data_IF_344936368845
#
_entry.id   IF_344936368845
#
_cell.length_a   1.000
_cell.length_b   1.000
_cell.length_c   1.000
_cell.angle_alpha   90.00
_cell.angle_beta   90.00
_cell.angle_gamma   90.00
#
_symmetry.space_group_name_H-M   'P 1'
#
loop_
_entity.id
_entity.type
_entity.pdbx_description
1 polymer ?
#
# COMPACT_ATOMS: atom_id res chain seq x y z
N UNK A 1 -19.73 -36.74 29.60
CA UNK A 1 -20.77 -35.63 30.46
C UNK A 1 -19.22 -34.53 30.11
N UNK A 2 -19.73 -34.08 29.18
CA UNK A 2 -18.19 -32.88 29.02
C UNK A 2 -18.43 -31.81 29.92
N UNK A 3 -17.43 -31.27 30.68
CA UNK A 3 -18.14 -30.25 31.94
C UNK A 3 -17.93 -29.04 31.31
N UNK A 4 -19.02 -28.25 30.81
CA UNK A 4 -19.33 -27.25 30.36
C UNK A 4 -18.51 -25.88 30.68
N UNK A 5 -18.12 -26.07 31.99
CA UNK A 5 -16.91 -25.17 32.94
C UNK A 5 -15.56 -25.28 32.36
N UNK A 6 -15.21 -26.05 31.90
CA UNK A 6 -13.94 -26.45 31.99
C UNK A 6 -14.06 -26.10 29.87
N UNK A 7 -14.82 -25.80 29.44
CA UNK A 7 -15.46 -25.19 27.85
C UNK A 7 -15.19 -24.02 28.00
N UNK A 8 -15.56 -23.29 28.56
CA UNK A 8 -16.08 -21.89 29.27
C UNK A 8 -15.08 -21.20 29.40
N UNK A 9 -14.17 -22.35 30.44
CA UNK A 9 -12.80 -21.39 30.84
C UNK A 9 -11.27 -21.20 29.88
N UNK A 10 -11.98 -22.84 28.82
CA UNK A 10 -10.65 -22.60 28.10
C UNK A 10 -10.90 -21.29 26.84
N UNK A 11 -12.17 -21.43 26.73
CA UNK A 11 -12.65 -20.02 25.71
C UNK A 11 -12.19 -18.69 26.34
N UNK A 12 -12.92 -18.33 27.52
CA UNK A 12 -12.26 -17.21 28.60
C UNK A 12 -10.57 -17.14 28.51
N UNK A 13 -9.94 -18.00 28.96
CA UNK A 13 -8.78 -17.74 29.07
C UNK A 13 -7.96 -17.75 27.24
N UNK A 14 -9.12 -17.52 26.55
CA UNK A 14 -8.67 -17.02 24.88
C UNK A 14 -9.07 -15.59 24.47
N UNK A 15 -10.02 -15.34 24.88
CA UNK A 15 -10.50 -13.80 25.22
C UNK A 15 -9.41 -12.66 25.69
N UNK A 16 -8.86 -13.24 26.61
CA UNK A 16 -7.41 -12.45 27.51
C UNK A 16 -6.50 -12.32 27.52
N UNK A 17 -6.01 -12.11 25.94
CA UNK A 17 -4.45 -11.85 25.76
C UNK A 17 -4.55 -10.62 25.49
N UNK A 18 -4.34 -9.85 26.36
CA UNK A 18 -3.90 -8.36 26.69
C UNK A 18 -3.11 -7.93 25.95
N UNK A 19 -3.28 -6.67 24.93
CA UNK A 19 -2.12 -5.81 24.42
C UNK A 19 -1.17 -5.52 25.19
N UNK A 20 -0.71 -5.82 26.16
CA UNK A 20 0.61 -5.63 27.15
C UNK A 20 1.55 -6.47 26.81
N UNK A 21 1.07 -8.21 26.36
CA UNK A 21 1.99 -9.10 26.01
C UNK A 21 2.55 -8.78 24.91
N UNK A 22 1.74 -8.19 23.34
CA UNK A 22 2.28 -7.73 22.41
C UNK A 22 3.44 -6.59 22.31
N UNK A 23 3.37 -5.73 23.75
CA UNK A 23 4.47 -4.71 23.44
C UNK A 23 6.24 -5.30 23.91
N UNK A 24 5.96 -6.37 24.30
CA UNK A 24 7.37 -6.98 23.97
C UNK A 24 8.16 -7.90 22.63
N UNK A 25 7.12 -7.83 21.99
CA UNK A 25 7.55 -8.54 20.87
C UNK A 25 7.73 -6.89 19.33
N UNK A 26 7.48 -5.82 19.98
CA UNK A 26 7.86 -4.80 19.22
C UNK A 26 8.51 -4.19 18.96
N UNK A 27 9.93 -4.44 19.41
CA UNK A 27 11.33 -4.49 19.76
C UNK A 27 11.59 -5.20 18.15
N UNK A 28 11.39 -6.59 18.22
CA UNK A 28 11.91 -7.51 17.35
C UNK A 28 11.42 -6.47 15.79
N UNK A 29 10.01 -6.61 16.16
CA UNK A 29 9.49 -6.67 14.99
C UNK A 29 9.25 -5.25 14.23
N UNK A 30 10.03 -4.68 15.19
CA UNK A 30 10.07 -2.84 14.52
C UNK A 30 11.21 -2.69 13.92
N UNK A 31 12.52 -3.13 14.53
CA UNK A 31 13.94 -3.67 13.61
C UNK A 31 14.05 -4.51 12.69
N UNK A 32 12.98 -5.40 12.44
CA UNK A 32 12.53 -6.38 11.32
C UNK A 32 11.86 -5.68 10.35
N UNK A 33 10.84 -4.65 10.22
CA UNK A 33 10.27 -3.51 9.26
C UNK A 33 11.09 -2.54 8.90
N UNK A 34 12.00 -1.82 10.05
CA UNK A 34 12.84 -0.57 9.63
C UNK A 34 13.58 -1.27 8.23
N UNK A 35 14.55 -2.52 9.08
CA UNK A 35 15.16 -3.62 7.91
C UNK A 35 14.94 -3.44 6.51
N UNK A 36 13.84 -4.07 6.66
CA UNK A 36 12.90 -4.41 5.21
C UNK A 36 12.76 -3.21 4.14
N UNK A 37 12.34 -2.39 5.29
CA UNK A 37 11.97 -0.69 4.28
C UNK A 37 13.17 -0.29 3.53
N UNK A 38 14.57 -0.69 4.99
CA UNK A 38 15.69 0.16 4.04
C UNK A 38 15.93 -0.81 2.83
N UNK A 39 15.63 -1.77 3.11
CA UNK A 39 16.51 -2.92 1.61
C UNK A 39 15.40 -2.41 0.46
N UNK A 40 14.13 -2.13 0.78
CA UNK A 40 13.44 -1.73 -0.53
C UNK A 40 13.82 -0.04 -1.23
N UNK A 41 14.34 0.03 0.10
CA UNK A 41 14.62 1.57 -0.22
C UNK A 41 16.21 1.98 -1.13
N UNK A 42 16.89 0.35 -0.92
CA UNK A 42 18.03 0.15 -1.69
C UNK A 42 17.87 -0.31 -3.00
N UNK A 43 17.18 -1.23 -3.13
CA UNK A 43 16.65 -2.16 -4.32
C UNK A 43 15.77 -0.79 -5.01
N UNK A 44 15.77 0.25 -4.41
CA UNK A 44 15.33 1.15 -5.70
C UNK A 44 16.10 2.27 -6.12
N UNK A 45 17.03 2.45 -5.15
CA UNK A 45 18.22 3.10 -5.75
C UNK A 45 19.00 2.41 -6.57
N UNK A 46 19.13 1.33 -6.71
CA UNK A 46 19.79 0.76 -7.48
C UNK A 46 19.13 0.38 -8.98
N UNK A 47 18.11 0.42 -8.92
CA UNK A 47 16.87 0.44 -10.02
C UNK A 47 17.44 1.63 -10.78
N UNK A 48 17.27 3.05 -10.15
CA UNK A 48 17.90 4.22 -10.58
C UNK A 48 19.23 4.54 -10.88
N UNK A 49 19.93 3.95 -10.60
CA UNK A 49 21.34 3.90 -10.98
C UNK A 49 21.38 3.19 -12.13
N UNK A 50 21.12 1.59 -12.32
CA UNK A 50 20.65 0.88 -13.76
C UNK A 50 20.60 2.11 -14.53
N UNK A 51 19.01 2.49 -14.44
CA UNK A 51 18.48 3.28 -15.72
C UNK A 51 19.68 4.38 -16.10
N UNK A 52 20.08 5.00 -14.88
CA UNK A 52 20.64 6.05 -15.18
C UNK A 52 21.61 5.71 -16.52
N UNK A 53 22.53 4.72 -15.64
CA UNK A 53 23.84 4.22 -17.02
C UNK A 53 23.37 3.53 -17.91
N UNK A 54 21.99 2.83 -18.18
CA UNK A 54 21.47 2.52 -19.62
C UNK A 54 20.93 3.88 -20.33
N UNK A 55 20.46 5.13 -20.29
CA UNK A 55 20.39 6.16 -20.57
C UNK A 55 21.81 7.05 -21.07
N UNK A 56 22.98 6.98 -20.51
CA UNK A 56 23.80 7.19 -20.58
C UNK A 56 25.08 6.31 -22.06
N UNK A 57 24.46 4.87 -21.64
CA UNK A 57 25.10 4.31 -22.85
C UNK A 57 24.29 4.27 -24.08
N UNK A 58 23.12 5.08 -24.37
CA UNK A 58 22.08 5.06 -24.97
C UNK A 58 21.69 3.88 -25.63
N UNK A 59 21.62 2.68 -24.45
CA UNK A 59 20.75 1.46 -24.99
C UNK A 59 19.04 2.10 -24.89
N UNK A 60 18.51 0.89 -25.53
CA UNK A 60 17.43 1.48 -25.59
C UNK A 60 15.70 1.95 -25.08
N UNK A 61 16.14 2.01 -24.07
CA UNK A 61 15.44 2.81 -22.95
C UNK A 61 14.96 3.81 -22.60
N UNK A 62 13.52 4.38 -23.11
CA UNK A 62 12.88 5.64 -23.20
C UNK A 62 12.47 6.10 -21.69
N UNK A 63 12.68 7.23 -21.16
CA UNK A 63 11.92 7.15 -19.66
C UNK A 63 10.54 7.32 -19.83
N UNK A 64 9.83 7.49 -20.59
CA UNK A 64 8.52 7.23 -20.91
C UNK A 64 7.85 6.06 -20.40
N UNK A 65 8.33 5.39 -21.24
CA UNK A 65 8.23 3.71 -20.86
C UNK A 65 8.64 3.34 -19.40
N UNK A 66 9.93 3.46 -19.12
CA UNK A 66 10.41 3.39 -17.70
C UNK A 66 9.26 4.29 -16.67
N UNK A 67 8.54 5.11 -16.72
CA UNK A 67 7.93 5.69 -15.93
C UNK A 67 6.65 5.59 -16.36
N UNK A 68 6.05 4.81 -16.97
CA UNK A 68 4.70 3.54 -17.03
C UNK A 68 4.81 2.88 -16.31
N UNK A 69 5.80 2.09 -16.43
CA UNK A 69 6.39 0.77 -16.07
C UNK A 69 6.21 1.12 -14.45
N UNK A 70 7.19 1.65 -14.16
CA UNK A 70 7.29 1.72 -12.41
C UNK A 70 6.16 2.70 -11.55
N UNK A 71 5.38 3.45 -12.32
CA UNK A 71 4.22 4.14 -11.57
C UNK A 71 3.07 2.81 -11.43
N UNK A 72 2.99 1.91 -12.76
CA UNK A 72 1.66 0.87 -12.66
C UNK A 72 2.59 -0.13 -11.48
N UNK A 73 3.82 -0.54 -11.86
CA UNK A 73 3.85 -1.55 -10.89
C UNK A 73 3.71 -1.33 -9.67
N UNK A 74 4.38 -0.30 -8.94
CA UNK A 74 4.23 -0.03 -7.85
C UNK A 74 3.01 0.11 -7.24
N UNK A 75 1.94 0.57 -7.89
CA UNK A 75 0.44 0.72 -7.75
C UNK A 75 0.16 -0.78 -7.79
N UNK A 76 0.24 -1.43 -8.55
CA UNK A 76 -0.17 -3.05 -8.13
C UNK A 76 0.29 -3.27 -6.97
N UNK A 77 1.55 -3.10 -6.19
CA UNK A 77 2.26 -3.56 -5.14
C UNK A 77 1.70 -2.74 -4.12
N UNK A 78 1.40 -1.88 -3.80
CA UNK A 78 0.43 -0.74 -3.24
C UNK A 78 -0.47 -1.62 -3.03
N UNK A 79 -1.59 -1.74 -4.01
CA UNK A 79 -2.69 -2.02 -3.86
C UNK A 79 -2.59 -3.60 -2.75
N UNK A 80 -1.96 -4.62 -3.62
CA UNK A 80 -1.93 -5.41 -3.12
C UNK A 80 -1.36 -5.90 -1.65
N UNK A 81 -0.97 -4.79 -1.28
CA UNK A 81 -0.07 -4.24 -0.06
C UNK A 81 -0.83 -3.43 0.95
N UNK A 82 -1.96 -3.18 0.56
CA UNK A 82 -3.01 -2.58 1.44
C UNK A 82 -3.28 -3.01 2.47
N UNK A 83 -4.06 -4.03 2.47
CA UNK A 83 -4.09 -4.50 4.03
C UNK A 83 -3.38 -4.96 5.05
N UNK A 84 -1.85 -4.99 4.72
CA UNK A 84 -1.31 -4.97 5.46
C UNK A 84 -0.60 -4.06 5.98
N UNK A 85 -0.54 -2.47 4.60
CA UNK A 85 -0.43 -1.29 5.39
C UNK A 85 -0.98 -0.40 6.51
N UNK A 86 -2.36 -0.97 6.65
CA UNK A 86 -3.24 -0.89 7.62
C UNK A 86 -3.11 -2.08 9.08
N UNK A 87 -2.96 -2.89 8.77
CA UNK A 87 -2.52 -3.79 9.77
C UNK A 87 -1.19 -3.76 10.50
N UNK A 88 -0.58 -2.91 10.02
CA UNK A 88 1.16 -3.02 10.70
C UNK A 88 1.41 -1.72 10.54
N UNK A 89 -0.25 -0.49 10.39
CA UNK A 89 0.42 1.40 10.13
C UNK A 89 1.64 1.66 9.70
N UNK A 90 1.99 0.90 8.40
CA UNK A 90 2.97 1.52 7.32
C UNK A 90 2.49 2.47 6.92
N UNK A 91 2.08 3.58 7.03
CA UNK A 91 1.98 4.53 5.94
C UNK A 91 3.11 5.22 6.24
N UNK A 92 3.33 5.84 6.92
CA UNK A 92 5.01 6.43 7.13
C UNK A 92 6.11 6.15 6.36
N UNK A 93 6.31 4.91 6.66
CA UNK A 93 7.70 3.88 6.03
C UNK A 93 6.62 3.71 4.21
N UNK A 94 5.94 3.72 3.79
CA UNK A 94 5.48 4.04 2.18
C UNK A 94 5.74 5.45 1.92
N UNK A 95 5.34 6.39 3.34
CA UNK A 95 5.35 7.84 2.27
C UNK A 95 6.76 8.40 2.14
N UNK A 96 7.71 7.46 2.71
CA UNK A 96 9.18 7.81 3.32
C UNK A 96 9.41 7.51 1.59
N UNK A 97 9.43 5.85 1.38
CA UNK A 97 9.34 5.31 -0.06
C UNK A 97 9.21 6.43 -0.93
N UNK A 98 7.99 6.23 -1.28
CA UNK A 98 7.14 7.63 -2.46
C UNK A 98 8.34 8.90 -2.00
N UNK A 99 8.64 9.54 -1.19
CA UNK A 99 9.88 10.77 -1.43
C UNK A 99 10.79 10.54 -2.05
N UNK A 100 11.43 9.50 -1.37
CA UNK A 100 12.63 8.78 -2.18
C UNK A 100 12.61 8.75 -3.30
N UNK A 101 11.21 7.89 -4.29
CA UNK A 101 11.67 7.54 -5.38
C UNK A 101 10.94 9.57 -6.41
N UNK A 102 10.56 10.75 -5.73
CA UNK A 102 10.52 11.51 -6.04
C UNK A 102 11.54 12.13 -6.51
N UNK A 103 12.76 12.03 -5.38
CA UNK A 103 13.84 12.96 -5.23
C UNK A 103 14.90 11.83 -6.21
N UNK A 104 14.65 10.69 -6.79
CA UNK A 104 15.40 10.07 -7.63
C UNK A 104 14.86 10.21 -9.56
N UNK A 105 13.87 10.57 -9.49
CA UNK A 105 12.88 10.52 -10.25
C UNK A 105 12.98 12.22 -11.07
N UNK A 106 13.30 13.42 -9.71
CA UNK A 106 13.53 14.58 -9.90
C UNK A 106 14.88 14.36 -10.86
N UNK A 107 16.53 13.74 -10.04
CA UNK A 107 17.27 13.78 -10.64
C UNK A 107 17.31 13.07 -12.32
N UNK A 108 16.69 11.92 -12.37
CA UNK A 108 16.47 11.32 -13.65
C UNK A 108 15.81 12.62 -14.56
N UNK A 109 15.05 13.38 -14.21
CA UNK A 109 14.42 14.61 -14.66
C UNK A 109 15.09 15.27 -15.98
N UNK A 110 16.29 16.13 -14.76
CA UNK A 110 16.91 16.72 -15.22
C UNK A 110 17.83 16.46 -15.75
N UNK A 111 18.12 15.33 -15.91
CA UNK A 111 19.28 14.51 -16.66
C UNK A 111 19.11 14.58 -17.73
N UNK A 112 17.78 13.88 -17.96
CA UNK A 112 17.30 13.03 -19.23
C UNK A 112 16.53 14.37 -19.74
N UNK A 113 16.02 15.82 -19.60
CA UNK A 113 15.15 16.46 -20.13
C UNK A 113 13.88 16.13 -20.51
N UNK A 114 13.27 14.91 -19.79
CA UNK A 114 11.96 14.05 -20.04
C UNK A 114 10.75 15.09 -19.40
N UNK A 115 9.78 14.67 -20.01
CA UNK A 115 8.12 15.58 -19.98
C UNK A 115 7.78 15.64 -18.50
N UNK A 116 7.26 16.70 -17.76
CA UNK A 116 5.91 16.60 -16.52
C UNK A 116 5.96 15.45 -16.18
N UNK A 117 4.83 15.10 -17.53
CA UNK A 117 4.04 14.35 -17.18
C UNK A 117 4.44 12.75 -16.74
N UNK A 118 5.65 12.39 -17.48
CA UNK A 118 6.63 11.54 -16.98
C UNK A 118 7.08 11.60 -15.70
N UNK A 119 7.08 12.55 -14.91
CA UNK A 119 7.42 12.56 -13.20
C UNK A 119 6.89 11.96 -12.72
N UNK A 120 5.23 13.14 -13.04
CA UNK A 120 3.92 12.50 -12.35
C UNK A 120 3.56 11.45 -12.41
N UNK A 121 3.53 10.47 -13.61
CA UNK A 121 3.32 8.88 -13.56
C UNK A 121 4.62 8.32 -12.45
N UNK A 122 5.85 8.74 -12.05
CA UNK A 122 6.72 8.42 -11.23
C UNK A 122 6.06 8.67 -9.94
N UNK A 123 5.67 9.63 -9.57
CA UNK A 123 5.18 10.12 -8.47
C UNK A 123 3.88 9.88 -7.85
N UNK A 124 3.15 8.86 -8.84
CA UNK A 124 2.29 8.28 -8.19
C UNK A 124 1.95 7.46 -7.00
N UNK A 125 2.82 6.70 -6.50
CA UNK A 125 2.85 5.65 -5.62
C UNK A 125 3.16 6.77 -4.04
N UNK A 126 3.55 7.78 -4.10
CA UNK A 126 3.11 8.60 -3.25
C UNK A 126 1.55 9.39 -2.92
N UNK A 127 0.88 10.02 -4.20
CA UNK A 127 -0.25 10.41 -4.04
C UNK A 127 -1.24 9.07 -3.82
N UNK A 128 -1.26 7.96 -3.88
CA UNK A 128 -1.73 6.98 -4.18
C UNK A 128 -1.67 6.34 -2.46
N UNK A 129 -0.36 6.80 -1.56
CA UNK A 129 -0.44 6.54 -0.65
C UNK A 129 -1.26 7.80 0.60
N UNK A 130 -1.17 8.95 0.31
CA UNK A 130 -1.83 10.01 0.58
C UNK A 130 -3.51 9.71 0.13
N UNK A 131 -3.88 9.40 -1.24
CA UNK A 131 -4.91 8.69 -1.30
C UNK A 131 -5.76 8.07 -0.75
N UNK A 132 -5.03 6.79 0.05
CA UNK A 132 -5.47 6.01 0.60
C UNK A 132 -5.89 6.38 2.28
N UNK A 133 -5.02 6.88 2.49
CA UNK A 133 -4.92 7.83 4.01
C UNK A 133 -6.21 8.52 3.86
N UNK A 134 -6.32 9.65 2.87
CA UNK A 134 -7.75 10.70 2.96
C UNK A 134 -8.89 9.43 3.10
N UNK A 135 -8.95 8.27 1.91
CA UNK A 135 -10.45 7.17 2.01
C UNK A 135 -10.22 6.77 3.68
N UNK A 136 -9.19 6.21 4.46
CA UNK A 136 -9.47 5.84 5.52
C UNK A 136 -10.03 6.32 6.40
N UNK A 137 -9.80 7.51 6.10
CA UNK A 137 -10.31 9.18 7.13
C UNK A 137 -11.53 9.47 6.74
N UNK A 138 -12.14 9.35 5.69
CA UNK A 138 -12.95 9.49 5.30
C UNK A 138 -14.31 8.23 5.38
N UNK A 139 -13.66 7.12 5.23
CA UNK A 139 -14.49 6.05 5.24
C UNK A 139 -14.39 5.41 6.70
N UNK A 140 -13.71 5.60 7.73
CA UNK A 140 -13.30 5.19 9.16
C UNK A 140 -12.99 6.00 10.08
N UNK A 141 -13.27 7.07 10.16
CA UNK A 141 -13.04 8.30 11.06
C UNK A 141 -13.09 7.96 12.03
N UNK A 142 -13.60 6.93 12.99
CA UNK A 142 -13.14 5.86 13.90
C UNK A 142 -12.15 4.79 14.10
N UNK A 143 -11.54 4.64 13.25
CA UNK A 143 -9.99 3.91 12.86
C UNK A 143 -9.48 4.01 14.51
N UNK A 144 -8.96 5.03 14.63
CA UNK A 144 -8.17 5.49 16.05
C UNK A 144 -8.30 4.63 17.21
N UNK A 145 -9.76 4.66 17.69
CA UNK A 145 -10.77 4.64 18.62
C UNK A 145 -11.59 3.39 18.63
N UNK A 146 -11.77 2.66 16.86
CA UNK A 146 -12.56 1.30 16.85
C UNK A 146 -11.73 0.27 17.34
N UNK A 147 -11.85 -1.08 17.71
CA UNK A 147 -11.74 -2.34 17.85
C UNK A 147 -11.74 -3.13 16.58
N UNK A 148 -12.72 -2.42 15.31
CA UNK A 148 -12.45 -3.30 14.07
C UNK A 148 -11.38 -2.80 12.92
N UNK A 149 -11.17 -3.15 12.81
CA UNK A 149 -9.86 -2.75 11.60
C UNK A 149 -11.07 -2.50 9.99
N UNK A 150 -10.45 -2.41 9.13
CA UNK A 150 -10.59 -1.99 7.74
C UNK A 150 -10.51 -3.32 7.18
N UNK A 151 -11.36 -3.60 6.32
CA UNK A 151 -10.99 -4.93 5.73
C UNK A 151 -11.07 -4.51 4.55
N UNK A 152 -9.89 -4.48 3.31
CA UNK A 152 -9.73 -4.39 2.20
C UNK A 152 -10.62 -5.71 1.28
N UNK A 153 -11.18 -5.45 0.39
CA UNK A 153 -11.67 -6.55 -0.36
C UNK A 153 -10.96 -6.82 -1.99
N UNK A 154 -9.87 -7.64 -2.30
CA UNK A 154 -9.56 -8.08 -3.20
C UNK A 154 -10.56 -8.98 -4.33
N UNK A 155 -10.15 -8.32 -5.56
CA UNK A 155 -10.48 -9.32 -6.43
C UNK A 155 -9.72 -10.26 -6.78
N UNK A 156 -11.08 -11.67 -6.88
CA UNK A 156 -10.29 -12.80 -6.93
C UNK A 156 -10.85 -13.34 -8.29
N UNK A 157 -10.11 -14.38 -8.49
CA UNK A 157 -10.32 -15.59 -9.87
C UNK A 157 -11.77 -15.96 -9.30
N UNK A 158 -13.08 -15.16 -10.36
CA UNK A 158 -14.11 -15.66 -10.39
C UNK A 158 -15.10 -14.04 -10.04
N UNK A 159 -14.79 -13.00 -10.06
CA UNK A 159 -15.22 -11.85 -10.03
C UNK A 159 -16.10 -11.67 -8.99
N UNK A 160 -15.90 -12.31 -8.06
CA UNK A 160 -16.03 -12.49 -6.47
C UNK A 160 -15.11 -11.36 -5.47
N UNK A 161 -15.63 -10.16 -4.88
CA UNK A 161 -14.49 -9.54 -3.54
C UNK A 161 -14.45 -10.43 -2.42
N UNK A 162 -13.08 -10.68 -2.35
CA UNK A 162 -12.60 -11.54 -1.09
C UNK A 162 -11.37 -10.94 -0.37
N UNK A 163 -11.70 -11.29 1.00
CA UNK A 163 -10.73 -10.80 1.99
C UNK A 163 -9.48 -11.98 2.06
N UNK A 164 -8.18 -11.02 2.46
CA UNK A 164 -6.87 -12.30 2.50
C UNK A 164 -7.24 -13.46 3.79
N UNK A 165 -7.94 -12.96 4.76
CA UNK A 165 -8.08 -14.21 5.60
C UNK A 165 -10.12 -14.54 5.42
N UNK A 166 -10.07 -15.92 4.61
CA UNK A 166 -11.25 -16.05 4.88
C UNK A 166 -11.72 -16.72 5.79
N UNK A 167 -12.16 -16.04 6.86
CA UNK A 167 -13.18 -17.03 7.70
C UNK A 167 -14.85 -16.84 6.94
N UNK A 168 -14.94 -18.50 7.40
CA UNK A 168 -16.25 -19.09 6.02
C UNK A 168 -17.55 -18.18 6.89
N UNK A 169 -18.13 -17.20 5.99
CA UNK A 169 -19.37 -16.75 6.75
C UNK A 169 -18.97 -14.80 6.75
N UNK A 170 -18.16 -14.46 6.19
CA UNK A 170 -17.56 -12.96 6.53
C UNK A 170 -18.65 -12.50 5.30
N UNK A 171 -19.97 -11.52 5.72
CA UNK A 171 -20.28 -10.85 4.55
C UNK A 171 -20.03 -9.14 4.54
N UNK A 172 -19.52 -8.90 3.68
CA UNK A 172 -18.89 -7.76 3.36
C UNK A 172 -19.57 -6.95 3.37
N UNK A 173 -19.93 -5.78 4.19
CA UNK A 173 -20.68 -4.21 4.05
C UNK A 173 -20.57 -3.57 2.82
N UNK A 174 -21.92 -3.23 2.49
CA UNK A 174 -21.58 -1.89 1.36
C UNK A 174 -20.47 -0.96 1.58
N UNK A 175 -20.36 -0.34 2.66
CA UNK A 175 -19.54 0.09 3.02
C UNK A 175 -17.44 -0.32 2.71
N UNK A 176 -17.40 -1.65 3.21
CA UNK A 176 -16.03 -2.22 2.67
C UNK A 176 -16.16 -2.41 1.64
N UNK A 177 -17.38 -2.66 0.34
CA UNK A 177 -17.08 -2.93 -0.86
C UNK A 177 -16.69 -1.49 -1.50
N UNK A 178 -17.53 -0.77 -1.59
CA UNK A 178 -17.55 0.96 -2.29
C UNK A 178 -15.81 1.27 -1.63
N UNK A 179 -15.37 1.22 -0.47
CA UNK A 179 -13.99 1.64 -0.19
C UNK A 179 -13.08 0.62 -1.34
N UNK A 180 -12.79 -0.32 -1.43
CA UNK A 180 -12.41 -1.11 -1.92
C UNK A 180 -12.28 -0.97 -3.24
N UNK A 181 -13.58 -0.41 -3.72
CA UNK A 181 -13.50 -0.20 -5.25
C UNK A 181 -12.96 1.10 -5.26
N UNK A 182 -13.34 2.31 -4.49
CA UNK A 182 -12.54 3.23 -4.59
C UNK A 182 -10.70 3.34 -4.46
N UNK A 183 -10.40 2.27 -3.46
CA UNK A 183 -9.17 2.11 -3.51
C UNK A 183 -8.07 1.77 -4.89
N UNK A 184 -9.10 0.58 -5.55
CA UNK A 184 -8.34 0.29 -6.78
C UNK A 184 -8.70 1.19 -7.78
N UNK A 185 -9.77 1.77 -8.49
CA UNK A 185 -10.64 2.21 -9.37
C UNK A 185 -9.83 3.81 -9.51
N UNK A 186 -10.84 4.42 -8.05
CA UNK A 186 -10.04 5.61 -7.68
C UNK A 186 -9.49 6.24 -8.40
N UNK A 187 -7.88 6.23 -8.13
CA UNK A 187 -6.49 6.91 -8.88
C UNK A 187 -6.65 7.02 -10.31
N UNK A 188 -7.30 6.14 -10.72
CA UNK A 188 -7.70 6.07 -12.38
C UNK A 188 -8.55 6.90 -12.44
N UNK A 189 -9.90 6.74 -12.29
CA UNK A 189 -10.94 8.13 -12.24
C UNK A 189 -10.49 9.64 -12.16
N UNK A 190 -9.64 9.34 -10.61
CA UNK A 190 -8.54 10.71 -10.57
C UNK A 190 -7.50 11.41 -12.28
N UNK A 191 -6.72 10.10 -12.49
CA UNK A 191 -5.94 10.67 -13.67
C UNK A 191 -6.63 10.75 -14.50
N UNK A 192 -8.25 10.38 -15.04
CA UNK A 192 -8.93 10.67 -15.71
C UNK A 192 -9.27 11.78 -15.71
N UNK A 193 -9.84 12.44 -15.03
CA UNK A 193 -10.46 13.68 -15.14
C UNK A 193 -9.40 14.66 -14.86
N UNK A 194 -8.22 14.68 -14.04
CA UNK A 194 -7.36 15.55 -14.39
C UNK A 194 -6.34 15.63 -15.98
N UNK A 195 -6.69 14.44 -16.94
CA UNK A 195 -6.03 14.67 -18.05
C UNK A 195 -7.00 15.22 -19.12
N UNK A 196 -8.73 15.27 -18.53
CA UNK A 196 -9.46 16.16 -19.63
C UNK A 196 -9.36 17.19 -18.91
N UNK A 197 -9.25 18.03 -17.91
CA UNK A 197 -9.19 19.05 -17.73
C UNK A 197 -7.90 19.81 -18.54
N UNK A 198 -6.75 18.96 -18.59
CA UNK A 198 -5.17 19.62 -18.87
C UNK A 198 -5.13 19.26 -20.67
N UNK A 199 -6.12 18.48 -21.44
CA UNK A 199 -5.96 18.74 -22.69
C UNK A 199 -7.40 19.60 -23.15
#
# INVERSE_FOLDING_TARGET
MINFRQVINQLKKKEHTTCKENLRKETGLKNFTRLTFAIYGLILVLIYLVVLVTFYKSLFFDFKMFSFLIGTCLWIVLYIKSQQIIDKNQFREFTVLGLLLIILSTVLLIITKTSFLNFMMTAFPLFYILYFRLLLFLFYKDFVTSYKKPTILFASRGGKWTTENLESGYIASKKEVLFSNLLFFGPFVLAGIVTYFII
#
